data_IF_303667016159
#
_entry.id   IF_303667016159
#
_cell.length_a   1.000
_cell.length_b   1.000
_cell.length_c   1.000
_cell.angle_alpha   90.00
_cell.angle_beta   90.00
_cell.angle_gamma   90.00
#
_symmetry.space_group_name_H-M   'P 1'
#
loop_
_entity.id
_entity.type
_entity.pdbx_description
1 polymer ?
#
# COMPACT_ATOMS: atom_id res chain seq x y z
N UNK A 1 -7.82 9.81 -11.70
CA UNK A 1 -6.54 9.35 -12.81
C UNK A 1 -6.12 7.97 -11.73
N UNK A 2 -5.96 6.75 -12.50
CA UNK A 2 -5.80 5.87 -12.08
C UNK A 2 -3.95 5.33 -12.42
N UNK A 3 -3.32 4.29 -11.81
CA UNK A 3 -1.93 4.08 -12.35
C UNK A 3 -2.03 2.83 -13.01
N UNK A 4 -1.83 2.93 -14.64
CA UNK A 4 -1.68 1.81 -15.65
C UNK A 4 -0.65 0.55 -14.90
N UNK A 5 -1.48 -0.33 -14.72
CA UNK A 5 -0.90 -1.97 -14.08
C UNK A 5 0.34 -2.16 -15.37
N UNK A 6 -0.05 -2.24 -16.65
CA UNK A 6 1.14 -2.53 -17.76
C UNK A 6 2.35 -1.86 -17.49
N UNK A 7 2.42 -0.65 -17.54
CA UNK A 7 3.53 0.39 -17.09
C UNK A 7 4.21 0.13 -15.39
N UNK A 8 4.03 -1.22 -14.39
CA UNK A 8 4.68 -1.29 -13.82
C UNK A 8 6.20 -1.20 -13.98
N UNK A 9 7.54 -0.51 -13.11
CA UNK A 9 8.43 -1.53 -13.20
C UNK A 9 8.77 -2.57 -12.08
N UNK A 10 9.51 -3.30 -12.80
CA UNK A 10 9.94 -4.82 -11.94
C UNK A 10 9.79 -4.87 -10.37
N UNK A 11 10.53 -3.42 -10.11
CA UNK A 11 10.44 -3.52 -8.23
C UNK A 11 9.10 -2.88 -7.80
N UNK A 12 8.09 -2.76 -8.42
CA UNK A 12 6.83 -2.32 -8.42
C UNK A 12 5.75 -3.79 -8.28
N UNK A 13 4.74 -3.94 -7.45
CA UNK A 13 4.20 -5.13 -7.50
C UNK A 13 2.37 -4.57 -7.27
N UNK A 14 1.79 -4.89 -7.95
CA UNK A 14 -0.07 -4.79 -7.93
C UNK A 14 -0.37 -5.70 -6.66
N UNK A 15 -1.25 -5.16 -5.44
CA UNK A 15 -1.45 -5.61 -4.89
C UNK A 15 -3.21 -5.63 -4.94
N UNK A 16 -3.70 -4.74 -4.89
CA UNK A 16 -4.99 -4.86 -4.99
C UNK A 16 -6.10 -4.41 -6.69
N UNK A 17 -6.74 -4.57 -6.53
CA UNK A 17 -7.74 -4.42 -8.06
C UNK A 17 -9.15 -3.63 -7.84
N UNK A 18 -9.74 -2.64 -8.10
CA UNK A 18 -11.55 -2.33 -7.98
C UNK A 18 -12.04 -3.62 -8.50
N UNK A 19 -12.61 -3.83 -8.06
CA UNK A 19 -13.74 -5.27 -8.32
C UNK A 19 -14.91 -4.56 -9.34
N UNK A 20 -15.09 -3.62 -9.32
CA UNK A 20 -16.26 -2.70 -10.00
C UNK A 20 -15.57 -2.13 -11.45
N UNK A 21 -14.54 -2.41 -12.10
CA UNK A 21 -13.38 -2.00 -13.00
C UNK A 21 -12.15 -2.76 -13.60
N UNK A 22 -11.68 -3.37 -12.57
CA UNK A 22 -9.99 -3.99 -12.55
C UNK A 22 -9.32 -2.85 -12.50
N UNK A 23 -9.79 -1.41 -12.01
CA UNK A 23 -8.18 -0.72 -11.76
C UNK A 23 -7.69 -0.81 -10.66
N UNK A 24 -6.29 -0.48 -10.85
CA UNK A 24 -5.31 -0.98 -9.92
C UNK A 24 -5.45 0.08 -8.86
N UNK A 25 -5.42 -0.40 -7.51
CA UNK A 25 -6.10 -0.01 -6.62
C UNK A 25 -5.12 0.18 -4.92
N UNK A 26 -3.61 -0.69 -5.40
CA UNK A 26 -2.29 -0.78 -4.83
C UNK A 26 -0.99 -0.94 -5.24
N UNK A 27 -0.51 -0.63 -5.00
CA UNK A 27 1.20 -0.90 -5.50
C UNK A 27 2.26 -1.46 -4.05
N UNK A 28 3.11 -2.10 -4.33
CA UNK A 28 4.31 -2.34 -3.08
C UNK A 28 5.34 -2.50 -3.67
N UNK A 29 6.54 -1.95 -3.14
CA UNK A 29 7.95 -1.91 -3.52
C UNK A 29 8.44 -3.64 -3.30
N UNK A 30 9.06 -3.91 -4.04
CA UNK A 30 9.54 -5.32 -3.95
C UNK A 30 11.07 -5.07 -2.99
N UNK A 31 11.84 -3.89 -3.35
CA UNK A 31 13.07 -3.71 -2.47
C UNK A 31 13.02 -2.66 -1.61
N UNK A 32 12.03 -2.53 -0.88
CA UNK A 32 11.99 -0.98 -0.07
C UNK A 32 10.58 -1.73 0.50
N UNK A 33 10.55 -0.81 2.00
CA UNK A 33 9.49 -1.21 2.94
C UNK A 33 8.28 0.00 2.82
N UNK A 34 7.52 -0.16 1.60
CA UNK A 34 7.13 1.39 1.32
C UNK A 34 5.81 0.28 0.19
N UNK A 35 4.63 1.21 0.42
CA UNK A 35 3.39 0.65 -0.26
C UNK A 35 2.51 1.54 -0.25
N UNK A 36 1.13 1.86 -1.21
CA UNK A 36 0.48 2.62 -1.43
C UNK A 36 -0.93 2.44 -1.95
N UNK A 37 -2.06 2.82 -1.76
CA UNK A 37 -3.77 3.07 -1.94
C UNK A 37 -3.70 3.95 -2.65
N UNK A 38 -4.87 3.72 -3.50
CA UNK A 38 -5.24 4.57 -4.73
C UNK A 38 -6.82 5.28 -3.94
N UNK A 39 -7.46 4.41 -2.88
CA UNK A 39 -8.66 4.98 -1.96
C UNK A 39 -8.31 5.77 -1.17
N UNK A 40 -9.10 5.84 -0.16
CA UNK A 40 -9.25 6.75 1.29
C UNK A 40 -9.12 5.54 2.45
N UNK A 41 -8.27 5.17 2.73
CA UNK A 41 -8.35 4.15 4.24
C UNK A 41 -8.81 4.96 5.50
N UNK A 42 -8.63 5.72 5.25
CA UNK A 42 -9.22 7.08 6.21
C UNK A 42 -10.77 6.83 6.36
N UNK A 43 -11.16 6.63 5.69
CA UNK A 43 -13.26 6.80 5.48
C UNK A 43 -13.32 8.31 5.27
N UNK A 44 -14.65 8.23 5.72
CA UNK A 44 -15.27 9.75 6.34
C UNK A 44 -15.79 10.30 5.23
N UNK A 45 -16.60 10.71 4.49
CA UNK A 45 -17.60 9.01 4.76
C UNK A 45 -17.45 8.10 4.39
N UNK A 46 -17.60 6.71 4.39
CA UNK A 46 -17.17 5.55 3.80
C UNK A 46 -16.95 4.63 4.71
N UNK A 47 -16.98 3.57 4.44
CA UNK A 47 -16.79 1.81 5.29
C UNK A 47 -15.08 1.98 5.85
N UNK A 48 -15.23 1.25 7.07
CA UNK A 48 -13.42 1.35 7.62
C UNK A 48 -13.00 -0.30 6.60
N UNK A 49 -13.28 -0.79 6.31
CA UNK A 49 -12.78 -2.09 5.49
C UNK A 49 -11.26 -2.02 5.15
N UNK A 50 -10.93 -0.59 4.75
CA UNK A 50 -9.22 -0.76 4.75
C UNK A 50 -8.74 0.06 5.76
N UNK A 51 -8.68 0.67 6.55
CA UNK A 51 -8.28 0.91 7.95
C UNK A 51 -6.78 0.08 8.27
N UNK A 52 -7.11 -0.86 8.29
CA UNK A 52 -5.81 -1.98 8.53
C UNK A 52 -4.56 -1.56 7.81
N UNK A 53 -4.83 -0.78 6.70
CA UNK A 53 -3.63 -0.46 6.20
C UNK A 53 -2.51 0.58 7.09
N UNK A 54 -3.09 1.22 7.96
CA UNK A 54 -2.83 2.30 9.14
C UNK A 54 -1.98 1.25 9.83
N UNK A 55 -2.49 -0.10 10.16
CA UNK A 55 -1.73 -1.31 11.05
C UNK A 55 -0.35 -1.43 10.56
N UNK A 56 -0.90 -2.04 9.31
CA UNK A 56 0.42 -2.17 8.75
C UNK A 56 1.82 -1.41 8.74
N UNK A 57 1.19 0.30 8.18
CA UNK A 57 2.06 1.07 8.53
C UNK A 57 2.55 1.79 9.30
N UNK A 58 1.98 1.62 10.67
CA UNK A 58 2.72 1.21 11.75
C UNK A 58 3.83 0.09 12.39
N UNK A 59 2.75 -1.12 12.10
CA UNK A 59 4.54 -2.32 11.74
C UNK A 59 5.66 -2.05 11.00
N UNK A 60 5.75 -1.15 9.96
CA UNK A 60 7.33 -0.83 9.29
C UNK A 60 7.58 -0.04 10.02
N UNK A 61 7.11 1.09 10.87
CA UNK A 61 7.40 1.71 11.27
C UNK A 61 8.75 1.39 12.72
N UNK A 62 7.34 0.16 13.15
CA UNK A 62 8.18 0.00 14.43
C UNK A 62 9.26 -1.10 14.05
N UNK A 63 9.77 -2.00 12.83
CA UNK A 63 10.49 -2.59 12.47
C UNK A 63 11.68 -1.99 12.13
N UNK A 64 11.42 -0.78 11.42
CA UNK A 64 12.13 0.26 10.71
C UNK A 64 13.41 0.67 12.17
N UNK A 65 12.34 1.26 13.62
CA UNK A 65 12.87 1.61 14.60
C UNK A 65 14.09 0.49 15.46
N UNK A 66 13.47 -0.78 15.53
CA UNK A 66 13.87 -1.80 15.47
C UNK A 66 15.19 -2.45 15.29
N UNK A 67 15.37 -2.06 13.73
CA UNK A 67 16.49 -2.00 13.30
C UNK A 67 17.89 -0.86 13.09
N UNK A 68 17.36 -0.01 13.51
CA UNK A 68 18.08 1.43 13.48
C UNK A 68 19.44 1.15 15.35
N UNK A 69 19.04 0.18 15.84
CA UNK A 69 20.00 -0.08 16.93
C UNK A 69 20.77 -1.93 16.86
N UNK A 70 20.87 -1.67 15.77
CA UNK A 70 21.48 -3.26 15.59
C UNK A 70 22.67 -2.70 14.62
N UNK A 71 23.65 -1.85 14.46
CA UNK A 71 24.90 -2.05 13.44
C UNK A 71 25.58 -0.34 14.28
#
# INVERSE_FOLDING_TARGET
FAVDESSLPGFLKATHRSLFDGSLQAVERTDKAAFSFQGHPEASPGPHDVAPMFDRFFELIAAHRSGAGAN
#
